data_IF_008374587027
#
_entry.id   IF_008374587027
#
_cell.length_a   1.000
_cell.length_b   1.000
_cell.length_c   1.000
_cell.angle_alpha   90.00
_cell.angle_beta   90.00
_cell.angle_gamma   90.00
#
_symmetry.space_group_name_H-M   'P 1'
#
loop_
_entity.id
_entity.type
_entity.pdbx_description
1 polymer ?
#
# COMPACT_ATOMS: atom_id res chain seq x y z
N UNK A 1 4.64 -28.18 -37.66
CA UNK A 1 4.50 -28.08 -36.34
C UNK A 1 5.32 -27.70 -35.92
N UNK A 2 5.46 -27.29 -34.43
CA UNK A 2 3.74 -27.00 -33.49
C UNK A 2 4.76 -25.63 -32.55
N UNK A 3 5.06 -24.73 -32.85
CA UNK A 3 5.49 -23.34 -32.51
C UNK A 3 4.46 -23.07 -31.56
N UNK A 4 3.10 -22.53 -32.25
CA UNK A 4 2.13 -22.07 -31.40
C UNK A 4 1.66 -23.10 -30.71
N UNK A 5 1.50 -24.32 -30.73
CA UNK A 5 1.26 -25.55 -29.96
C UNK A 5 1.91 -25.82 -28.41
N UNK A 6 3.66 -25.62 -28.75
CA UNK A 6 4.68 -25.39 -27.72
C UNK A 6 4.18 -24.58 -26.71
N UNK A 7 3.73 -22.89 -27.20
CA UNK A 7 3.47 -22.23 -26.32
C UNK A 7 2.21 -21.78 -25.50
N UNK A 8 1.25 -23.04 -26.29
CA UNK A 8 -0.33 -23.20 -25.46
C UNK A 8 -0.32 -23.90 -24.28
N UNK A 9 0.49 -25.09 -24.84
CA UNK A 9 0.84 -26.49 -24.06
C UNK A 9 1.68 -25.65 -22.34
N UNK A 10 2.37 -24.70 -22.83
CA UNK A 10 3.56 -24.53 -21.80
C UNK A 10 2.13 -23.47 -20.64
N UNK A 11 1.64 -22.41 -21.33
CA UNK A 11 1.00 -21.65 -20.49
C UNK A 11 -0.10 -22.32 -20.12
N UNK A 12 -0.63 -23.44 -20.66
CA UNK A 12 -1.82 -24.29 -19.93
C UNK A 12 -0.86 -24.90 -19.16
N UNK A 13 0.09 -25.50 -19.21
CA UNK A 13 0.77 -26.13 -17.80
C UNK A 13 0.92 -25.06 -16.48
N UNK A 14 1.89 -24.06 -16.99
CA UNK A 14 1.77 -23.18 -15.44
C UNK A 14 0.71 -21.88 -15.30
N UNK A 15 0.03 -21.92 -16.05
CA UNK A 15 -1.43 -21.24 -15.38
C UNK A 15 -2.42 -21.39 -14.09
N UNK A 16 -2.53 -22.94 -14.27
CA UNK A 16 -3.38 -23.20 -12.87
C UNK A 16 -2.53 -22.85 -11.77
N UNK A 17 -1.22 -23.19 -12.03
CA UNK A 17 0.09 -22.47 -10.26
C UNK A 17 -0.30 -21.30 -10.38
N UNK A 18 0.09 -20.53 -11.08
CA UNK A 18 0.06 -18.78 -11.05
C UNK A 18 -1.62 -18.51 -10.29
N UNK A 19 -2.72 -19.34 -10.96
CA UNK A 19 -3.61 -18.74 -10.39
C UNK A 19 -4.25 -18.81 -8.73
N UNK A 20 -3.28 -20.41 -8.57
CA UNK A 20 -3.35 -20.68 -7.20
C UNK A 20 -2.02 -19.79 -6.33
N UNK A 21 -1.26 -19.41 -7.07
CA UNK A 21 0.24 -18.40 -6.52
C UNK A 21 -0.79 -17.31 -5.61
N UNK A 22 -1.55 -16.72 -7.07
CA UNK A 22 -2.31 -15.11 -6.81
C UNK A 22 -3.50 -15.22 -5.76
N UNK A 23 -4.29 -16.32 -5.74
CA UNK A 23 -5.11 -16.33 -4.48
C UNK A 23 -4.23 -16.78 -3.41
N UNK A 24 -3.58 -17.32 -2.89
CA UNK A 24 -2.84 -17.04 -1.93
C UNK A 24 -1.71 -15.41 -1.07
N UNK A 25 -1.34 -15.03 -2.63
CA UNK A 25 -1.02 -13.03 -2.51
C UNK A 25 -2.03 -12.38 -2.08
N UNK A 26 -3.65 -13.06 -2.70
CA UNK A 26 -4.69 -12.25 -1.95
C UNK A 26 -4.60 -12.28 -0.82
N UNK A 27 -5.00 -13.43 -0.68
CA UNK A 27 -5.26 -13.80 1.14
C UNK A 27 -4.40 -13.13 1.73
N UNK A 28 -2.74 -13.14 1.47
CA UNK A 28 -1.96 -12.75 2.56
C UNK A 28 -1.85 -11.07 2.15
N UNK A 29 -2.25 -10.65 1.64
CA UNK A 29 -2.48 -8.96 1.10
C UNK A 29 -3.91 -8.46 2.42
N UNK A 30 -4.87 -9.24 1.81
CA UNK A 30 -6.23 -8.92 3.26
C UNK A 30 -5.59 -9.11 4.53
N UNK A 31 -4.94 -10.46 4.69
CA UNK A 31 -4.51 -10.57 6.33
C UNK A 31 -3.58 -9.02 6.68
N UNK A 32 -2.83 -9.17 5.90
CA UNK A 32 -1.94 -7.80 6.33
C UNK A 32 -3.15 -6.47 6.56
N UNK A 33 -3.77 -6.25 5.70
CA UNK A 33 -4.69 -5.24 5.82
C UNK A 33 -5.51 -5.41 7.13
N UNK A 34 -5.82 -6.49 7.63
CA UNK A 34 -7.14 -6.14 8.72
C UNK A 34 -6.33 -6.36 9.91
N UNK A 35 -5.01 -7.21 9.78
CA UNK A 35 -4.38 -6.95 11.01
C UNK A 35 -3.79 -5.56 11.15
N UNK A 36 -3.81 -4.51 10.28
CA UNK A 36 -3.09 -3.28 10.57
C UNK A 36 -4.25 -2.44 10.61
N UNK A 37 -5.34 -2.81 10.35
CA UNK A 37 -6.69 -2.17 11.22
C UNK A 37 -7.42 -2.55 12.28
N UNK A 38 -7.51 -3.63 12.30
CA UNK A 38 -7.15 -4.20 13.88
C UNK A 38 -6.35 -3.57 14.62
N UNK A 39 -5.09 -3.49 14.73
CA UNK A 39 -4.45 -2.87 15.25
C UNK A 39 -4.45 -1.25 15.62
N UNK A 40 -4.68 -0.66 14.56
CA UNK A 40 -5.29 0.70 14.62
C UNK A 40 -6.72 0.82 15.48
N UNK A 41 -7.57 0.10 15.09
CA UNK A 41 -8.78 0.10 15.95
C UNK A 41 -8.49 0.01 17.48
N UNK A 42 -7.80 -0.89 17.81
CA UNK A 42 -7.81 -1.42 19.06
C UNK A 42 -6.88 -0.04 19.59
N UNK A 43 -5.99 0.57 19.05
CA UNK A 43 -4.98 1.19 19.70
C UNK A 43 -5.89 3.08 20.19
N UNK A 44 -6.57 3.21 19.09
CA UNK A 44 -7.77 4.01 19.08
C UNK A 44 -8.57 4.08 20.07
N UNK A 45 -9.14 3.02 20.19
CA UNK A 45 -10.37 2.53 21.23
C UNK A 45 -9.57 3.08 22.79
N UNK A 46 -8.70 2.36 23.12
CA UNK A 46 -7.68 2.41 24.13
C UNK A 46 -6.84 4.14 24.54
N UNK A 47 -6.73 4.51 23.18
CA UNK A 47 -6.46 6.15 23.29
C UNK A 47 -7.76 6.96 23.77
N UNK A 48 -8.75 6.70 23.53
CA UNK A 48 -10.14 7.67 23.96
C UNK A 48 -10.44 7.28 25.27
N UNK A 49 -9.95 6.33 25.75
CA UNK A 49 -9.76 6.14 27.56
C UNK A 49 -8.54 6.92 28.14
N UNK A 50 -7.75 7.47 27.25
CA UNK A 50 -6.57 8.70 27.90
C UNK A 50 -7.14 9.79 28.05
N UNK A 51 -7.51 10.69 29.32
CA UNK A 51 -8.13 11.82 29.99
C UNK A 51 -7.11 13.03 29.06
N UNK A 52 -6.07 12.74 28.22
CA UNK A 52 -4.84 13.87 28.24
C UNK A 52 -4.95 14.38 27.30
N UNK A 53 -5.26 14.90 26.90
CA UNK A 53 -5.16 15.89 25.13
C UNK A 53 -4.45 15.44 24.52
N UNK A 54 -3.19 15.90 25.11
CA UNK A 54 -1.67 16.25 24.41
C UNK A 54 -1.27 14.43 24.05
N UNK A 55 -1.35 13.45 25.18
CA UNK A 55 -1.19 12.18 24.79
C UNK A 55 -2.13 11.12 23.70
N UNK A 56 -3.01 11.74 23.57
CA UNK A 56 -4.18 11.38 22.48
C UNK A 56 -3.73 11.56 21.09
N UNK A 57 -2.92 12.98 20.56
CA UNK A 57 -2.55 13.47 19.37
C UNK A 57 -1.69 12.21 19.19
N UNK A 58 -0.38 12.32 19.78
CA UNK A 58 1.04 11.68 19.84
C UNK A 58 0.57 9.55 19.23
N UNK A 59 -0.66 9.27 20.28
CA UNK A 59 -0.89 7.87 20.02
C UNK A 59 -1.90 7.80 18.36
N UNK A 60 -2.27 8.66 18.40
CA UNK A 60 -3.16 8.90 16.61
C UNK A 60 -2.16 9.28 15.57
N UNK A 61 -1.34 10.10 15.60
CA UNK A 61 -0.37 10.20 14.84
C UNK A 61 0.41 8.70 14.73
N UNK A 62 0.73 8.05 15.69
CA UNK A 62 1.62 6.85 15.42
C UNK A 62 0.60 5.64 15.28
N UNK A 63 -0.70 5.49 15.25
CA UNK A 63 -1.42 4.40 15.12
C UNK A 63 -1.40 4.48 13.80
N UNK A 64 -1.74 6.34 13.05
CA UNK A 64 -2.09 6.23 11.76
C UNK A 64 -0.75 5.80 10.95
N UNK A 65 0.56 6.27 11.27
CA UNK A 65 1.91 6.32 10.67
C UNK A 65 2.16 4.62 10.39
N UNK A 66 1.44 3.78 11.48
CA UNK A 66 1.50 2.22 11.67
C UNK A 66 0.80 1.74 10.49
N UNK A 67 -1.10 2.41 10.70
CA UNK A 67 -1.92 1.87 9.83
C UNK A 67 -0.99 1.80 8.07
N UNK A 68 -0.82 3.14 8.16
CA UNK A 68 -0.17 3.58 6.63
C UNK A 68 0.75 2.25 6.47
N UNK A 69 1.51 2.00 7.09
CA UNK A 69 2.39 0.93 6.22
C UNK A 69 2.05 -0.56 6.33
N UNK A 70 1.08 -0.52 7.12
CA UNK A 70 0.33 -1.83 6.28
C UNK A 70 -0.41 -1.96 5.57
N UNK A 71 -0.85 -0.43 5.32
CA UNK A 71 -1.92 -0.15 3.86
C UNK A 71 -0.75 -0.54 2.41
N UNK A 72 0.55 0.20 3.06
CA UNK A 72 1.53 0.19 1.93
C UNK A 72 1.77 -1.04 1.39
N UNK A 73 1.75 -1.77 2.24
CA UNK A 73 2.63 -3.60 2.37
C UNK A 73 1.37 -4.40 1.62
N UNK A 74 0.24 -4.12 2.52
CA UNK A 74 -1.17 -5.07 1.57
C UNK A 74 -1.47 -4.56 -0.02
N UNK A 75 -0.82 -2.85 -0.24
CA UNK A 75 -1.30 -2.43 -1.49
C UNK A 75 -0.24 -3.35 -2.67
N UNK A 76 1.24 -3.27 -1.77
CA UNK A 76 1.95 -3.56 -2.51
C UNK A 76 2.51 -5.59 -2.91
N UNK A 77 1.09 -6.00 -2.16
CA UNK A 77 1.05 -7.30 -2.51
C UNK A 77 -0.53 -7.90 -3.25
N UNK A 78 -1.17 -6.77 -3.33
CA UNK A 78 -2.11 -6.98 -3.94
C UNK A 78 -2.02 -6.71 -5.35
N UNK A 79 -1.32 -5.37 -5.79
CA UNK A 79 -0.48 -5.54 -6.90
C UNK A 79 0.46 -6.59 -7.88
N UNK A 80 0.98 -7.36 -6.74
CA UNK A 80 1.66 -8.44 -7.53
C UNK A 80 0.82 -9.38 -8.05
N UNK A 81 -0.37 -9.33 -7.39
CA UNK A 81 -1.29 -10.73 -7.27
C UNK A 81 -2.22 -10.27 -9.00
N UNK A 82 -2.71 -9.22 -9.22
CA UNK A 82 -3.25 -8.67 -10.06
C UNK A 82 -2.34 -8.25 -11.48
N UNK A 83 -0.56 -8.03 -11.24
CA UNK A 83 -0.13 -8.53 -12.65
C UNK A 83 -0.01 -10.12 -12.80
N UNK A 84 0.02 -11.09 -12.15
CA UNK A 84 0.06 -12.22 -12.52
C UNK A 84 -1.44 -12.63 -13.11
N UNK A 85 -2.37 -12.43 -12.44
CA UNK A 85 -3.93 -12.52 -12.56
C UNK A 85 -4.35 -11.83 -13.90
N UNK A 86 -3.65 -11.20 -14.55
CA UNK A 86 -3.67 -10.17 -16.00
C UNK A 86 -2.33 -11.12 -16.46
N UNK A 87 -1.55 -11.61 -16.48
CA UNK A 87 -0.82 -12.29 -17.46
C UNK A 87 -1.30 -14.05 -17.33
N UNK A 88 -2.01 -14.06 -17.14
CA UNK A 88 -2.81 -15.75 -17.15
C UNK A 88 -3.51 -15.44 -17.73
N UNK A 89 -4.62 -14.47 -17.84
CA UNK A 89 -5.69 -14.12 -18.60
C UNK A 89 -5.32 -13.60 -19.74
N UNK A 90 -4.30 -13.56 -20.79
CA UNK A 90 -4.09 -13.11 -22.07
C UNK A 90 -4.62 -13.56 -22.93
N UNK A 91 -5.31 -12.24 -23.61
CA UNK A 91 -6.42 -11.99 -24.73
C UNK A 91 -6.41 -10.67 -25.37
N UNK A 92 -7.04 -10.37 -26.18
CA UNK A 92 -6.83 -9.01 -26.37
C UNK A 92 -7.84 -7.91 -25.87
N UNK A 93 -8.80 -8.58 -25.27
CA UNK A 93 -9.75 -7.44 -24.27
C UNK A 93 -9.08 -7.65 -22.75
N UNK A 94 -7.71 -8.94 -22.70
CA UNK A 94 -7.44 -9.30 -21.49
C UNK A 94 -5.71 -8.12 -21.44
N UNK A 95 -5.40 -7.50 -22.64
CA UNK A 95 -4.16 -6.98 -23.05
C UNK A 95 -5.00 -5.14 -22.56
N UNK A 96 -6.24 -5.24 -23.26
CA UNK A 96 -6.94 -3.78 -22.24
C UNK A 96 -7.36 -3.72 -21.23
N UNK A 97 -7.00 -4.79 -20.35
CA UNK A 97 -7.65 -4.81 -19.19
C UNK A 97 -6.30 -4.62 -18.57
N UNK A 98 -5.53 -5.29 -18.91
CA UNK A 98 -4.14 -4.88 -18.67
C UNK A 98 -3.45 -3.53 -18.47
N UNK A 99 -3.71 -2.74 -19.52
CA UNK A 99 -3.26 -1.51 -19.52
C UNK A 99 -4.15 -0.70 -18.28
N UNK A 100 -5.25 -0.78 -18.58
CA UNK A 100 -6.01 -0.07 -17.42
C UNK A 100 -5.64 -0.35 -16.25
N UNK A 101 -5.44 -1.62 -15.97
CA UNK A 101 -5.01 -2.08 -14.29
C UNK A 101 -3.68 -1.27 -14.31
N UNK A 102 -2.68 -1.57 -14.77
CA UNK A 102 -1.57 -0.61 -14.51
C UNK A 102 -1.47 0.73 -14.55
N UNK A 103 -2.40 1.46 -15.20
CA UNK A 103 -2.40 2.96 -15.38
C UNK A 103 -3.16 3.35 -14.63
N UNK A 104 -4.80 2.52 -13.61
CA UNK A 104 -4.89 2.92 -12.34
C UNK A 104 -4.49 3.15 -11.26
N UNK A 105 -3.37 2.19 -11.06
CA UNK A 105 -2.23 1.36 -10.19
C UNK A 105 -1.38 2.65 -10.34
N UNK A 106 -0.72 3.02 -11.54
CA UNK A 106 0.41 3.85 -11.13
C UNK A 106 0.07 5.35 -11.01
N UNK A 107 -1.50 6.05 -11.18
CA UNK A 107 -1.92 7.65 -10.93
C UNK A 107 -2.36 6.99 -9.25
N UNK A 108 -2.89 6.19 -8.52
CA UNK A 108 -2.67 5.73 -7.30
C UNK A 108 -1.80 5.50 -6.53
N UNK A 109 -0.74 5.12 -6.98
CA UNK A 109 0.42 5.21 -6.09
C UNK A 109 0.81 6.66 -6.32
N UNK A 110 0.95 7.25 -7.64
CA UNK A 110 1.40 8.63 -7.89
C UNK A 110 0.84 9.94 -6.86
N UNK A 111 -0.70 9.61 -6.63
CA UNK A 111 -1.39 10.37 -6.19
C UNK A 111 -0.50 10.13 -4.26
N UNK A 112 -0.89 9.11 -3.97
CA UNK A 112 -0.03 8.60 -2.39
C UNK A 112 1.42 9.24 -2.07
N UNK A 113 2.16 8.95 -3.25
CA UNK A 113 3.59 9.24 -3.28
C UNK A 113 3.52 10.82 -3.24
N UNK A 114 2.90 11.64 -3.80
CA UNK A 114 2.44 13.48 -3.66
C UNK A 114 2.27 13.62 -2.37
N UNK A 115 1.06 12.86 -1.86
CA UNK A 115 0.63 13.38 -0.34
C UNK A 115 1.64 13.11 0.61
N UNK A 116 2.51 11.96 0.93
CA UNK A 116 3.40 11.36 1.79
C UNK A 116 4.41 13.10 1.30
N UNK A 117 4.56 13.04 0.18
CA UNK A 117 5.39 14.13 0.20
C UNK A 117 5.12 15.52 0.82
N UNK A 118 4.06 16.08 0.30
CA UNK A 118 3.48 16.95 0.83
C UNK A 118 3.52 16.99 2.50
N UNK A 119 3.63 16.20 3.48
CA UNK A 119 3.10 16.02 4.54
C UNK A 119 4.81 16.08 5.19
N UNK A 120 5.66 15.47 4.60
CA UNK A 120 7.11 15.42 5.17
C UNK A 120 7.75 16.96 4.67
N UNK A 121 7.80 17.67 3.96
CA UNK A 121 8.31 19.17 3.57
C UNK A 121 7.28 19.90 5.10
N UNK A 122 6.09 19.71 4.94
CA UNK A 122 5.56 20.63 5.95
C UNK A 122 5.89 20.26 7.40
N UNK A 123 6.53 19.02 7.43
CA UNK A 123 7.05 18.51 9.16
C UNK A 123 8.96 19.07 8.99
N UNK A 124 9.32 19.21 7.64
CA UNK A 124 10.64 19.94 7.94
C UNK A 124 10.45 21.78 8.11
N UNK A 125 9.69 22.01 7.36
CA UNK A 125 9.16 23.76 7.39
C UNK A 125 8.96 23.60 9.02
N UNK A 126 8.26 23.33 9.81
CA UNK A 126 8.71 23.56 10.82
C UNK A 126 9.12 23.11 11.96
N UNK A 127 10.35 22.02 11.46
CA UNK A 127 11.16 22.08 12.61
C UNK A 127 12.61 23.01 12.48
N UNK A 128 12.67 23.58 10.74
CA UNK A 128 13.42 25.07 10.78
C UNK A 128 13.32 26.46 11.41
N UNK A 129 11.53 26.24 11.40
CA UNK A 129 11.42 27.56 12.27
C UNK A 129 11.80 27.35 13.89
N UNK A 130 11.26 25.97 14.41
CA UNK A 130 12.02 25.99 15.87
C UNK A 130 13.52 26.10 16.54
N UNK A 131 14.38 25.71 15.54
CA UNK A 131 15.42 25.57 15.89
C UNK A 131 16.09 27.35 15.62
N UNK A 132 15.32 27.94 14.97
CA UNK A 132 15.86 29.52 14.68
C UNK A 132 14.92 30.15 15.92
N UNK A 133 13.93 29.94 16.14
CA UNK A 133 13.51 30.93 17.51
C UNK A 133 14.37 30.41 18.65
N UNK A 134 15.21 29.60 18.98
CA UNK A 134 15.41 29.42 20.76
C UNK A 134 16.63 30.59 20.16
N UNK A 135 17.17 30.13 19.35
CA UNK A 135 18.81 31.26 19.08
C UNK A 135 18.56 33.14 19.29
N UNK A 136 17.23 33.26 19.35
CA UNK A 136 17.23 34.26 19.57
C UNK A 136 16.75 34.98 21.46
N UNK A 137 16.06 34.26 21.47
CA UNK A 137 16.05 34.37 23.10
C UNK A 137 17.14 34.08 24.06
N UNK A 138 17.84 33.34 23.73
CA UNK A 138 19.44 33.73 24.08
C UNK A 138 19.92 34.31 24.47
N UNK A 139 20.24 35.97 23.75
CA UNK A 139 20.78 36.88 23.64
C UNK A 139 20.51 37.90 24.42
#
# INVERSE_FOLDING_TARGET
MNGSEEIKGFFGVVAPWLDQLSGVIDLLSIAVLLIGAARFTLKMVRGEFASENFRRLSIMNTARRELGSYILAGLELLIVSDVIHTAITLDLDGLLFLGGLVIIRAIIGLFLEREIRVLSEVSYASAADEDGQDKDRGS
#
